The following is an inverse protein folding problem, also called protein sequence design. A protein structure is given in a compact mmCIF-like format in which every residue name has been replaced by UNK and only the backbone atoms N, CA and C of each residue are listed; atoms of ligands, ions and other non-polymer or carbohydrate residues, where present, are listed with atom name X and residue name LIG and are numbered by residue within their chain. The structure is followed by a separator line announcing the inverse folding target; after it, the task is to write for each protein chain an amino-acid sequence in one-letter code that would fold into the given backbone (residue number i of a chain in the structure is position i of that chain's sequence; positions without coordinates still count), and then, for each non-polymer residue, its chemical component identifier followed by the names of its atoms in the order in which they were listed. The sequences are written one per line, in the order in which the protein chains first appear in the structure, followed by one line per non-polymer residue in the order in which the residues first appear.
data_IF_174304365573
#
_entry.id   IF_174304365573
#
_cell.length_a   1.000
_cell.length_b   1.000
_cell.length_c   1.000
_cell.angle_alpha   90.00
_cell.angle_beta   90.00
_cell.angle_gamma   90.00
#
_symmetry.space_group_name_H-M   'P 1'
#
loop_
_entity.id
_entity.type
_entity.pdbx_description
1 polymer ?
#
# COMPACT_ATOMS: atom_id res chain seq x y z
N UNK A 1 -29.73 3.19 3.66
CA UNK A 1 -28.91 2.01 2.64
C UNK A 1 -28.31 3.04 1.86
N UNK A 2 -27.24 3.38 1.40
CA UNK A 2 -27.03 4.08 0.32
C UNK A 2 -26.54 3.42 -0.97
N UNK A 3 -27.05 3.29 -2.08
CA UNK A 3 -26.46 2.24 -2.95
C UNK A 3 -25.22 1.88 -3.35
N UNK A 4 -24.65 0.46 -3.81
CA UNK A 4 -23.61 0.40 -4.24
C UNK A 4 -22.64 1.07 -5.27
N UNK A 5 -23.16 2.89 -5.45
CA UNK A 5 -22.64 3.03 -6.73
C UNK A 5 -21.47 3.74 -5.85
N UNK A 6 -20.70 3.75 -7.13
CA UNK A 6 -19.14 4.09 -7.03
C UNK A 6 -17.95 3.46 -5.59
N UNK A 7 -17.45 2.34 -6.15
CA UNK A 7 -16.32 1.99 -5.83
C UNK A 7 -15.76 2.42 -7.19
N UNK A 8 -15.07 3.74 -7.20
CA UNK A 8 -14.36 3.99 -8.64
C UNK A 8 -13.13 3.10 -8.45
N UNK A 9 -12.72 2.67 -9.42
CA UNK A 9 -11.88 1.02 -9.73
C UNK A 9 -10.76 1.79 -10.37
N UNK A 10 -9.44 0.95 -9.87
CA UNK A 10 -8.23 1.76 -10.23
C UNK A 10 -7.96 1.83 -11.87
N UNK A 11 -8.13 3.54 -12.15
CA UNK A 11 -7.91 3.61 -13.73
C UNK A 11 -6.51 3.52 -14.24
N UNK A 12 -5.99 2.22 -15.45
CA UNK A 12 -4.71 2.69 -16.10
C UNK A 12 -5.34 3.33 -17.43
N UNK A 13 -4.01 3.59 -17.97
CA UNK A 13 -3.90 4.41 -19.42
C UNK A 13 -2.68 4.83 -20.12
N UNK A 14 -2.21 4.55 -21.24
CA UNK A 14 -0.95 5.13 -21.92
C UNK A 14 -1.46 6.83 -21.94
N UNK A 15 -0.27 7.44 -21.37
CA UNK A 15 -0.43 8.62 -21.97
C UNK A 15 -0.18 8.93 -22.74
N UNK A 16 1.35 8.46 -23.05
CA UNK A 16 2.15 8.58 -24.80
C UNK A 16 2.39 6.81 -24.60
N UNK A 17 2.42 7.15 -26.20
CA UNK A 17 2.26 5.37 -26.78
C UNK A 17 4.19 5.39 -26.25
N UNK A 18 4.19 3.78 -25.68
CA UNK A 18 5.55 3.05 -24.59
C UNK A 18 6.22 4.30 -23.91
N UNK A 19 5.95 5.33 -23.98
CA UNK A 19 6.64 6.52 -22.91
C UNK A 19 6.47 6.60 -21.74
N UNK A 20 4.76 7.14 -21.72
CA UNK A 20 4.52 7.30 -20.33
C UNK A 20 2.92 6.69 -20.14
N UNK A 21 3.06 6.13 -18.66
CA UNK A 21 1.78 4.96 -18.34
C UNK A 21 1.04 6.21 -17.24
N UNK A 22 0.12 5.81 -16.79
CA UNK A 22 -0.69 6.55 -16.09
C UNK A 22 -1.85 5.37 -15.04
N UNK A 23 -1.83 5.59 -13.85
CA UNK A 23 -2.31 4.61 -12.86
C UNK A 23 -2.98 5.68 -11.97
N UNK A 24 -4.49 5.95 -11.54
CA UNK A 24 -4.90 6.21 -10.67
C UNK A 24 -5.54 5.22 -9.57
N UNK A 25 -5.09 5.48 -8.31
CA UNK A 25 -5.97 4.27 -7.06
C UNK A 25 -6.82 5.49 -6.57
N UNK A 26 -7.88 5.28 -6.12
CA UNK A 26 -9.08 5.76 -5.31
C UNK A 26 -9.30 5.65 -4.21
N UNK A 27 -8.44 4.54 -3.57
CA UNK A 27 -8.69 3.49 -2.40
C UNK A 27 -7.96 2.54 -2.12
N UNK A 28 -7.42 1.73 -1.12
CA UNK A 28 -6.78 0.71 -0.55
C UNK A 28 -7.90 -0.03 0.10
N UNK A 29 -9.01 0.66 0.31
CA UNK A 29 -9.92 0.43 1.76
C UNK A 29 -10.33 -1.18 1.53
N UNK A 30 -10.19 -1.88 0.08
CA UNK A 30 -10.69 -3.11 -0.47
C UNK A 30 -8.98 -3.76 -1.31
N UNK A 31 -8.77 -5.25 -0.97
CA UNK A 31 -7.76 -5.42 -1.72
C UNK A 31 -7.63 -5.80 -3.20
N UNK A 32 -8.80 -5.39 -3.84
CA UNK A 32 -8.89 -5.55 -4.97
C UNK A 32 -8.74 -4.27 -5.75
N UNK A 33 -8.58 -2.97 -5.17
CA UNK A 33 -7.43 -1.84 -5.75
C UNK A 33 -6.34 -2.25 -5.72
N UNK A 34 -5.51 -2.88 -4.89
CA UNK A 34 -4.08 -2.99 -5.10
C UNK A 34 -4.02 -4.07 -6.00
N UNK A 35 -4.84 -5.12 -5.88
CA UNK A 35 -5.09 -6.01 -7.20
C UNK A 35 -4.79 -5.35 -8.45
N UNK A 36 -5.92 -4.51 -8.66
CA UNK A 36 -5.74 -4.15 -9.78
C UNK A 36 -4.12 -3.06 -10.39
N UNK A 37 -4.47 -2.26 -9.23
CA UNK A 37 -2.88 -1.52 -9.58
C UNK A 37 -1.97 -2.30 -10.01
N UNK A 38 -1.61 -3.86 -9.57
CA UNK A 38 -0.41 -4.16 -9.49
C UNK A 38 -0.78 -5.05 -10.97
N UNK A 39 -1.47 -5.28 -11.28
CA UNK A 39 -2.04 -6.17 -12.90
C UNK A 39 -1.40 -5.23 -13.87
N UNK A 40 -1.98 -3.72 -13.68
CA UNK A 40 -1.86 -2.67 -14.70
C UNK A 40 -0.39 -2.11 -15.01
N UNK A 41 0.64 -1.90 -13.52
CA UNK A 41 1.78 -1.49 -13.47
C UNK A 41 2.61 -2.70 -14.23
N UNK A 42 2.10 -4.16 -13.85
CA UNK A 42 3.13 -5.44 -14.48
C UNK A 42 2.56 -5.37 -16.65
N UNK A 43 1.82 -4.45 -17.12
CA UNK A 43 1.44 -4.78 -18.25
C UNK A 43 2.15 -3.45 -18.48
N UNK A 44 2.25 -2.37 -18.47
CA UNK A 44 3.40 -1.44 -18.35
C UNK A 44 4.31 -0.96 -18.17
N UNK A 45 4.87 -2.34 -17.41
CA UNK A 45 6.25 -2.65 -17.22
C UNK A 45 7.50 -1.83 -18.63
N UNK A 46 7.03 -2.08 -19.43
CA UNK A 46 7.80 -1.74 -20.65
C UNK A 46 7.72 0.13 -20.57
N UNK A 47 6.79 0.61 -20.17
CA UNK A 47 7.52 2.21 -20.11
C UNK A 47 8.21 2.62 -19.51
N UNK A 48 8.95 4.24 -20.03
CA UNK A 48 9.76 4.70 -19.61
C UNK A 48 9.74 5.86 -18.21
N UNK A 49 8.33 5.52 -18.00
CA UNK A 49 8.04 6.75 -17.10
C UNK A 49 6.34 5.76 -16.17
N UNK A 50 6.24 5.91 -14.92
CA UNK A 50 4.52 5.80 -14.63
C UNK A 50 4.49 6.91 -13.84
N UNK A 51 3.37 8.11 -13.98
CA UNK A 51 2.64 8.65 -12.96
C UNK A 51 1.13 7.95 -12.14
N UNK A 52 1.73 7.96 -11.23
CA UNK A 52 0.53 7.25 -10.26
C UNK A 52 0.20 8.64 -9.25
N UNK A 53 -1.25 8.52 -9.64
CA UNK A 53 -2.49 9.10 -9.46
C UNK A 53 -2.88 8.67 -7.58
N UNK A 54 -2.70 9.22 -6.92
CA UNK A 54 -3.26 9.07 -5.30
C UNK A 54 -4.06 10.06 -4.97
N UNK A 55 -4.05 11.23 -5.26
CA UNK A 55 -5.56 12.26 -5.03
C UNK A 55 -6.52 11.86 -5.01
N UNK A 56 -7.37 12.01 -4.03
CA UNK A 56 -8.62 11.87 -3.44
C UNK A 56 -8.50 10.30 -3.01
N UNK A 57 -6.97 9.65 -2.46
CA UNK A 57 -7.35 8.35 -1.68
C UNK A 57 -7.60 7.75 -0.91
N UNK A 58 -8.64 7.35 -1.07
CA UNK A 58 -9.58 7.37 0.82
C UNK A 58 -8.65 6.57 1.67
N UNK A 59 -7.43 5.78 1.77
CA UNK A 59 -6.57 5.24 2.63
C UNK A 59 -7.59 3.80 2.33
N UNK A 60 -6.55 3.05 3.77
CA UNK A 60 -6.83 1.43 3.84
C UNK A 60 -6.07 0.61 4.19
N UNK A 61 -5.76 -0.28 3.57
CA UNK A 61 -4.72 -1.45 3.86
C UNK A 61 -3.38 -0.95 3.41
N UNK A 62 -2.62 -1.20 3.81
CA UNK A 62 -0.77 -0.30 3.35
C UNK A 62 -0.52 -1.17 1.85
N UNK A 63 -0.40 -1.05 0.62
CA UNK A 63 -0.34 -1.19 -0.58
C UNK A 63 1.27 -2.12 -0.79
N UNK A 64 1.11 -3.17 0.42
CA UNK A 64 2.95 -3.97 0.13
C UNK A 64 3.22 -4.37 -1.14
N UNK A 65 2.37 -5.06 -1.62
CA UNK A 65 2.27 -5.59 -3.12
C UNK A 65 2.48 -4.83 -4.04
N UNK A 66 1.51 -3.90 -4.47
CA UNK A 66 2.23 -2.55 -5.58
C UNK A 66 3.35 -2.06 -4.92
N UNK A 67 3.87 -1.73 -3.76
CA UNK A 67 5.25 -1.20 -3.74
C UNK A 67 6.68 -2.08 -3.62
N UNK A 68 6.37 -3.47 -3.70
CA UNK A 68 7.28 -4.05 -4.41
C UNK A 68 7.00 -4.09 -5.94
N UNK A 69 6.11 -4.30 -6.44
CA UNK A 69 5.60 -4.31 -8.17
C UNK A 69 6.26 -2.81 -8.74
N UNK A 70 6.60 -1.76 -7.80
CA UNK A 70 6.97 -0.62 -8.31
C UNK A 70 8.67 -0.06 -7.65
N UNK A 71 9.30 -1.38 -7.03
CA UNK A 71 10.29 -0.97 -6.77
C UNK A 71 11.53 -2.11 -7.10
N UNK A 72 12.38 -1.99 -7.84
CA UNK A 72 13.90 -2.68 -8.17
C UNK A 72 14.53 -3.33 -6.63
N UNK A 73 14.54 -2.80 -6.09
CA UNK A 73 15.09 -3.44 -4.63
C UNK A 73 14.29 -2.71 -3.46
N UNK A 74 14.49 -3.72 -1.73
CA UNK A 74 13.72 -3.22 -0.90
C UNK A 74 14.20 -1.73 -0.49
N UNK A 75 13.18 -1.14 0.23
CA UNK A 75 13.19 0.50 0.67
C UNK A 75 12.98 0.47 1.96
N UNK A 76 13.59 1.38 2.78
CA UNK A 76 13.82 1.17 4.54
C UNK A 76 12.18 1.05 4.77
N UNK A 77 11.63 0.26 5.14
CA UNK A 77 10.25 0.54 6.08
C UNK A 77 10.45 0.90 7.41
N UNK A 78 8.73 1.58 7.78
CA UNK A 78 8.58 2.67 8.61
C UNK A 78 8.39 1.63 10.31
N UNK A 79 8.66 1.69 11.25
CA UNK A 79 8.44 1.13 12.71
C UNK A 79 7.41 1.91 12.86
N UNK A 80 6.72 1.11 13.49
CA UNK A 80 5.56 1.82 14.65
C UNK A 80 5.63 1.37 16.44
N UNK A 81 5.48 2.34 17.20
CA UNK A 81 5.99 2.20 18.19
C UNK A 81 4.55 2.23 19.17
N UNK A 82 4.19 1.96 20.27
CA UNK A 82 3.52 2.24 21.23
C UNK A 82 3.26 2.06 22.84
N UNK A 83 3.57 3.04 23.67
CA UNK A 83 3.76 2.49 25.39
C UNK A 83 2.68 1.63 25.76
N UNK A 84 1.31 1.22 25.15
CA UNK A 84 0.65 0.31 25.26
C UNK A 84 0.74 -0.98 24.57
N UNK A 85 1.49 -2.18 24.71
CA UNK A 85 1.85 -3.14 24.39
C UNK A 85 0.98 -3.94 23.72
N UNK A 86 -0.51 -4.41 24.37
CA UNK A 86 -1.58 -4.81 24.21
C UNK A 86 -2.47 -4.43 23.11
N UNK A 87 -2.33 -2.51 22.89
CA UNK A 87 -3.01 -2.23 21.99
C UNK A 87 -2.01 -2.44 20.56
N UNK A 88 -0.90 -2.08 20.61
CA UNK A 88 0.15 -2.55 19.74
C UNK A 88 0.06 -3.64 18.69
N UNK A 89 -0.32 -5.29 19.78
CA UNK A 89 -0.43 -6.15 19.02
C UNK A 89 -1.92 -6.47 18.47
N UNK A 90 -2.90 -5.97 19.12
CA UNK A 90 -4.11 -6.07 19.09
C UNK A 90 -4.21 -5.30 17.42
N UNK A 91 -3.84 -4.71 16.86
CA UNK A 91 -3.98 -3.51 15.90
C UNK A 91 -2.90 -3.81 14.90
N UNK A 92 -1.70 -4.86 14.99
CA UNK A 92 -0.78 -5.39 14.05
C UNK A 92 -1.50 -7.00 13.32
N UNK A 93 -2.43 -7.25 14.75
CA UNK A 93 -3.52 -8.90 14.26
C UNK A 93 -1.95 -9.85 14.57
N UNK A 94 -1.07 -9.74 15.14
CA UNK A 94 -0.30 -10.58 15.21
C UNK A 94 1.23 -10.76 14.19
N UNK A 95 0.66 -10.48 13.24
CA UNK A 95 1.23 -10.73 12.31
C UNK A 95 3.20 -9.39 12.71
N UNK A 96 3.87 -9.78 11.66
CA UNK A 96 5.08 -9.00 11.62
C UNK A 96 6.30 -9.42 12.77
N UNK A 97 7.01 -8.36 12.53
CA UNK A 97 8.11 -8.63 14.04
C UNK A 97 8.01 -7.86 15.12
N UNK A 98 8.13 -8.45 16.46
CA UNK A 98 7.39 -7.45 17.92
C UNK A 98 8.60 -7.83 18.70
N UNK A 99 8.73 -6.25 19.45
CA UNK A 99 9.88 -6.06 20.22
C UNK A 99 9.30 -5.23 21.37
N UNK A 100 9.49 -6.24 22.46
CA UNK A 100 9.53 -4.97 23.84
C UNK A 100 10.83 -4.32 24.13
N UNK A 101 10.31 -2.88 24.26
CA UNK A 101 11.50 -2.29 24.47
C UNK A 101 12.72 -2.89 26.00
N UNK A 102 13.43 -2.82 25.93
CA UNK A 102 14.49 -3.44 26.99
C UNK A 102 14.14 -2.22 28.37
N UNK A 103 13.67 -0.89 28.09
CA UNK A 103 13.14 0.51 29.13
C UNK A 103 11.72 0.30 30.06
N UNK A 104 10.92 -0.72 29.32
CA UNK A 104 9.95 -1.21 29.54
C UNK A 104 9.25 -0.07 28.90
N UNK A 105 9.32 0.59 28.26
CA UNK A 105 8.31 2.01 28.10
C UNK A 105 7.30 2.10 27.08
N UNK A 106 7.84 0.44 26.31
CA UNK A 106 6.30 0.06 25.18
C UNK A 106 7.14 -1.07 24.42
N UNK A 107 6.49 -1.00 23.27
CA UNK A 107 6.55 -1.53 21.80
C UNK A 107 6.92 -1.20 20.95
N UNK A 108 7.75 -2.12 19.99
CA UNK A 108 7.77 -1.61 18.89
C UNK A 108 7.44 -2.65 17.96
N UNK A 109 6.89 -2.41 16.46
CA UNK A 109 6.67 -3.15 15.73
C UNK A 109 6.88 -3.19 14.37
N UNK A 110 7.21 -4.06 14.15
CA UNK A 110 7.70 -4.01 12.41
C UNK A 110 6.63 -4.70 11.55
N UNK A 111 6.04 -4.18 9.98
CA UNK A 111 5.20 -5.02 9.76
C UNK A 111 6.28 -6.28 9.08
N UNK A 112 5.66 -7.37 8.15
CA UNK A 112 6.14 -8.51 7.83
C UNK A 112 6.72 -7.87 6.26
N UNK A 113 8.17 -7.86 5.76
CA UNK A 113 8.68 -7.77 4.67
C UNK A 113 8.76 -8.62 3.80
#
# INVERSE_FOLDING_TARGET
MLPDSYKETPEGRRLVPDGVAYLRVPSFADPAYEEAAVAWVTRVSNADALVVDVRGNTGGATPTKLLRALMERPWPWWTEFAADVGFLWRRSGGEGEFSIRPDGSGAVWRPAV
#
